data_IF_030938704283
#
_entry.id   IF_030938704283
#
_cell.length_a   1.000
_cell.length_b   1.000
_cell.length_c   1.000
_cell.angle_alpha   90.00
_cell.angle_beta   90.00
_cell.angle_gamma   90.00
#
_symmetry.space_group_name_H-M   'P 1'
#
loop_
_entity.id
_entity.type
_entity.pdbx_description
1 polymer ?
#
# COMPACT_ATOMS: atom_id res chain seq x y z
N UNK A 1 9.54 -9.84 7.61
CA UNK A 1 8.44 -9.70 8.96
C UNK A 1 8.50 -10.17 10.02
N UNK A 2 8.61 -11.67 10.08
CA UNK A 2 8.37 -12.60 11.02
C UNK A 2 9.52 -12.05 12.60
N UNK A 3 10.55 -11.60 12.03
CA UNK A 3 11.70 -11.18 13.38
C UNK A 3 11.90 -9.94 13.64
N UNK A 4 10.42 -9.36 13.54
CA UNK A 4 9.62 -7.97 14.03
C UNK A 4 8.64 -7.91 14.58
N UNK A 5 7.72 -9.27 14.53
CA UNK A 5 6.29 -9.62 15.32
C UNK A 5 6.58 -9.22 16.51
N UNK A 6 7.63 -9.62 17.19
CA UNK A 6 8.36 -9.10 18.71
C UNK A 6 7.76 -7.83 19.02
N UNK A 7 8.19 -6.58 17.88
CA UNK A 7 8.42 -5.28 18.25
C UNK A 7 6.87 -4.80 18.17
N UNK A 8 6.16 -5.76 17.58
CA UNK A 8 4.66 -4.83 17.22
C UNK A 8 4.13 -4.67 18.21
N UNK A 9 4.30 -3.37 18.92
CA UNK A 9 3.26 -2.65 19.84
C UNK A 9 2.14 -1.39 19.37
N UNK A 10 1.39 -1.53 20.18
CA UNK A 10 0.30 0.30 20.12
C UNK A 10 -0.30 0.07 20.86
N UNK A 11 -0.57 0.80 21.40
CA UNK A 11 -1.92 1.51 22.71
C UNK A 11 -2.90 1.60 21.75
N UNK A 12 -3.18 1.27 20.80
CA UNK A 12 -4.84 0.81 20.63
C UNK A 12 -4.88 -0.04 20.75
N UNK A 13 -4.22 -1.12 21.01
CA UNK A 13 -4.46 -3.03 21.39
C UNK A 13 -4.36 -2.65 23.13
N UNK A 14 -3.51 -2.04 23.33
CA UNK A 14 -3.52 -1.89 25.31
C UNK A 14 -3.14 -3.44 25.88
N UNK A 15 -3.47 -4.25 26.47
CA UNK A 15 -3.77 -5.78 27.12
C UNK A 15 -4.27 -6.54 26.11
N UNK A 16 -5.07 -6.25 24.89
CA UNK A 16 -5.40 -7.51 23.56
C UNK A 16 -4.19 -7.25 23.06
N UNK A 17 -2.90 -6.92 22.90
CA UNK A 17 -1.89 -7.31 21.82
C UNK A 17 -1.00 -7.99 21.86
N UNK A 18 -1.51 -9.01 22.96
CA UNK A 18 -0.74 -10.30 23.02
C UNK A 18 -1.68 -11.31 22.40
N UNK A 19 -3.36 -11.60 21.88
CA UNK A 19 -4.15 -11.46 20.89
C UNK A 19 -3.50 -11.65 19.71
N UNK A 20 -2.93 -10.31 19.76
CA UNK A 20 -2.78 -10.36 18.20
C UNK A 20 -1.02 -10.48 17.76
N UNK A 21 -0.68 -10.73 18.72
CA UNK A 21 0.78 -11.34 18.91
C UNK A 21 1.14 -13.23 17.95
N UNK A 22 2.23 -13.48 17.07
CA UNK A 22 1.75 -14.54 16.80
C UNK A 22 1.03 -14.83 15.48
N UNK A 23 0.83 -13.56 14.90
CA UNK A 23 -0.11 -13.65 13.61
C UNK A 23 0.42 -14.52 12.04
N UNK A 24 1.75 -14.55 12.41
CA UNK A 24 2.35 -14.76 11.47
C UNK A 24 3.38 -15.85 12.24
N UNK A 25 2.80 -17.63 11.44
CA UNK A 25 2.95 -18.74 11.60
C UNK A 25 4.01 -18.79 10.66
N UNK A 26 4.95 -20.01 11.57
CA UNK A 26 6.04 -20.52 11.09
C UNK A 26 6.56 -21.02 9.97
N UNK A 27 5.39 -21.82 9.49
CA UNK A 27 4.76 -22.60 8.43
C UNK A 27 4.57 -21.74 7.05
N UNK A 28 4.16 -20.83 7.38
CA UNK A 28 3.43 -19.68 6.09
C UNK A 28 4.16 -19.17 4.90
N UNK A 29 3.73 -19.28 3.94
CA UNK A 29 3.89 -18.15 3.05
C UNK A 29 4.51 -16.98 3.09
N UNK A 30 5.54 -15.88 2.41
CA UNK A 30 5.51 -14.42 2.91
C UNK A 30 4.65 -13.86 2.61
N UNK A 31 3.25 -14.42 1.35
CA UNK A 31 2.23 -13.80 1.15
C UNK A 31 1.17 -13.68 2.27
N UNK A 32 0.90 -15.08 3.09
CA UNK A 32 -0.06 -15.00 3.98
C UNK A 32 0.93 -14.07 5.14
N UNK A 33 1.74 -14.30 5.79
CA UNK A 33 2.85 -12.84 6.39
C UNK A 33 2.35 -11.19 6.15
N UNK A 34 2.32 -11.20 4.40
CA UNK A 34 1.92 -9.59 3.92
C UNK A 34 0.79 -9.66 4.37
N UNK A 35 -0.44 -10.51 4.01
CA UNK A 35 -1.79 -10.68 4.72
C UNK A 35 -2.16 -10.74 5.87
N UNK A 36 -1.59 -11.05 7.20
CA UNK A 36 -1.56 -11.14 8.23
C UNK A 36 -1.75 -9.81 8.80
N UNK A 37 -0.30 -8.84 8.30
CA UNK A 37 0.19 -7.91 8.58
C UNK A 37 -0.53 -6.75 8.03
N UNK A 38 -1.50 -6.62 6.75
CA UNK A 38 -2.21 -5.80 5.99
C UNK A 38 -3.53 -5.69 7.04
N UNK A 39 -4.33 -7.02 7.63
CA UNK A 39 -4.94 -7.03 8.32
C UNK A 39 -4.95 -6.36 9.64
N UNK A 40 -4.04 -6.81 10.14
CA UNK A 40 -3.87 -6.23 11.42
C UNK A 40 -3.35 -4.41 11.30
N UNK A 41 -3.08 -4.13 10.53
CA UNK A 41 -2.41 -2.70 10.15
C UNK A 41 -3.85 -1.70 9.83
N UNK A 42 -5.48 -2.57 9.42
CA UNK A 42 -6.00 -2.24 8.96
C UNK A 42 -7.40 -1.87 9.73
N UNK A 43 -7.43 -3.01 10.87
CA UNK A 43 -8.13 -3.01 11.92
C UNK A 43 -7.45 -2.22 12.86
N UNK A 44 -6.07 -1.67 12.76
CA UNK A 44 -5.74 -0.61 13.63
C UNK A 44 -5.74 1.03 13.55
N UNK A 45 -6.84 0.63 12.37
CA UNK A 45 -7.84 2.05 11.88
C UNK A 45 -7.24 2.91 10.71
N UNK A 46 -6.12 2.20 10.00
CA UNK A 46 -5.45 2.64 8.98
C UNK A 46 -6.44 2.36 7.65
N UNK A 47 -6.22 3.42 6.53
CA UNK A 47 -6.75 3.39 5.33
C UNK A 47 -5.89 1.83 4.56
N UNK A 48 -6.87 0.92 3.92
CA UNK A 48 -6.33 0.06 3.12
C UNK A 48 -5.10 0.68 2.22
N UNK A 49 -5.20 1.77 1.55
CA UNK A 49 -4.32 2.30 0.69
C UNK A 49 -2.75 2.76 2.06
N UNK A 50 -2.96 3.07 2.94
CA UNK A 50 -2.28 3.23 3.83
C UNK A 50 -1.12 2.20 4.26
N UNK A 51 -2.30 1.22 4.68
CA UNK A 51 -1.44 0.32 5.07
C UNK A 51 -0.58 -0.47 4.10
N UNK A 52 -0.75 -0.65 3.29
CA UNK A 52 -0.35 -1.39 1.94
C UNK A 52 1.05 -0.20 1.43
N UNK A 53 0.94 0.50 1.65
CA UNK A 53 1.87 2.00 1.51
C UNK A 53 2.93 1.30 2.55
N UNK A 54 2.78 1.24 3.69
CA UNK A 54 3.84 1.01 4.68
C UNK A 54 4.38 -0.56 4.33
N UNK A 55 3.67 -1.63 3.72
CA UNK A 55 4.01 -2.91 3.84
C UNK A 55 5.22 -2.80 2.30
N UNK A 56 4.41 -2.37 1.39
CA UNK A 56 5.26 -2.24 -0.24
C UNK A 56 5.33 -0.66 -0.89
N UNK A 57 6.20 -0.38 -0.18
CA UNK A 57 6.21 1.28 -0.38
C UNK A 57 7.13 1.50 -1.91
N UNK A 58 6.86 2.33 -2.57
CA UNK A 58 7.39 2.41 -4.11
C UNK A 58 8.95 2.46 -3.99
N UNK A 59 9.64 2.61 -4.58
CA UNK A 59 11.36 3.28 -4.91
C UNK A 59 11.03 4.75 -4.85
N UNK A 60 10.91 5.59 -4.08
CA UNK A 60 10.75 6.90 -3.82
C UNK A 60 11.88 7.71 -3.99
N UNK A 61 13.26 7.17 -3.30
CA UNK A 61 14.27 7.98 -3.14
C UNK A 61 14.98 8.85 -4.47
N UNK A 62 14.73 8.09 -4.92
CA UNK A 62 15.09 8.63 -6.75
C UNK A 62 14.33 8.73 -7.59
N UNK A 63 12.70 8.94 -7.14
CA UNK A 63 11.72 9.49 -8.25
C UNK A 63 11.83 10.97 -8.43
N UNK A 64 11.97 11.55 -9.61
CA UNK A 64 12.11 13.18 -10.13
C UNK A 64 10.57 13.63 -9.52
N UNK A 65 9.76 13.02 -10.20
CA UNK A 65 8.46 13.18 -9.57
C UNK A 65 7.42 13.42 -8.18
N UNK A 66 8.52 12.51 -7.64
CA UNK A 66 7.73 12.65 -5.68
C UNK A 66 7.84 14.09 -5.23
N UNK A 67 6.63 14.64 -4.74
CA UNK A 67 6.73 16.04 -3.62
C UNK A 67 7.56 15.94 -2.35
N UNK A 68 7.67 17.06 -2.23
CA UNK A 68 8.36 17.13 -0.58
C UNK A 68 7.35 16.31 0.52
N UNK A 69 5.77 16.44 0.28
CA UNK A 69 5.28 16.28 1.31
C UNK A 69 5.10 14.00 0.95
N UNK A 70 5.04 13.75 -0.12
CA UNK A 70 4.88 12.15 -0.43
C UNK A 70 6.52 11.92 0.05
N UNK A 71 7.50 12.75 -0.18
CA UNK A 71 8.92 12.26 0.45
C UNK A 71 9.07 12.39 2.32
N UNK A 72 8.35 13.38 2.83
CA UNK A 72 8.16 13.26 4.29
C UNK A 72 7.38 12.11 4.52
N UNK A 73 6.22 11.61 3.87
CA UNK A 73 5.29 10.49 4.23
C UNK A 73 6.09 9.20 4.18
N UNK A 74 6.97 8.94 2.89
CA UNK A 74 7.67 8.12 3.01
C UNK A 74 8.82 7.88 3.94
N UNK A 75 9.58 8.40 4.49
CA UNK A 75 10.27 9.09 5.27
C UNK A 75 9.79 8.08 6.37
N UNK A 76 8.88 9.06 6.87
CA UNK A 76 7.69 8.66 8.19
C UNK A 76 7.81 7.16 8.29
N UNK A 77 7.02 6.60 7.19
CA UNK A 77 6.26 5.39 7.26
C UNK A 77 7.78 3.93 7.92
N UNK A 78 8.70 4.44 6.60
CA UNK A 78 9.96 3.71 6.68
C UNK A 78 10.78 3.86 7.86
N UNK A 79 10.41 4.34 9.30
CA UNK A 79 10.48 4.24 10.39
C UNK A 79 9.87 3.00 11.30
N UNK A 80 8.65 2.70 11.04
CA UNK A 80 8.06 2.05 12.02
C UNK A 80 8.72 0.25 11.14
N UNK A 81 8.92 0.10 10.01
CA UNK A 81 9.10 -1.34 9.74
C UNK A 81 9.67 -1.78 8.15
N UNK A 82 10.81 -2.73 8.08
CA UNK A 82 11.52 -2.66 6.91
C UNK A 82 10.01 -3.26 5.66
N UNK A 83 10.24 -2.83 4.52
CA UNK A 83 9.52 -3.06 3.61
C UNK A 83 9.29 -4.26 3.15
N UNK A 84 8.17 -5.10 2.56
CA UNK A 84 8.53 -6.66 2.10
C UNK A 84 9.27 -6.39 0.81
N UNK A 85 9.68 -7.13 0.30
CA UNK A 85 10.62 -7.20 -0.77
C UNK A 85 9.99 -8.68 -1.13
N UNK A 86 9.82 -8.03 -2.85
CA UNK A 86 9.43 -9.70 -3.84
C UNK A 86 8.96 -9.13 -5.09
N UNK A 87 8.81 -9.67 -6.08
CA UNK A 87 7.87 -10.03 -7.11
C UNK A 87 6.44 -10.16 -6.85
N UNK A 88 5.45 -9.11 -6.84
CA UNK A 88 4.53 -9.31 -6.63
C UNK A 88 3.15 -8.69 -7.09
N UNK A 89 2.07 -8.73 -8.05
CA UNK A 89 1.41 -8.01 -8.63
C UNK A 89 0.03 -8.32 -7.26
N UNK A 90 -0.40 -7.34 -6.39
CA UNK A 90 -1.21 -7.60 -5.66
C UNK A 90 -2.99 -6.94 -5.74
N UNK A 91 -3.81 -7.78 -5.24
CA UNK A 91 -5.36 -7.22 -5.27
C UNK A 91 -5.95 -7.94 -4.24
N UNK A 92 -6.14 -6.28 -3.02
CA UNK A 92 -6.48 -6.51 -1.84
C UNK A 92 -8.03 -5.58 -1.12
N UNK A 93 -8.78 -5.90 -0.03
CA UNK A 93 -9.72 -5.49 -0.18
C UNK A 93 -10.09 -5.80 1.46
N UNK A 94 -10.80 -4.20 2.09
CA UNK A 94 -10.99 -4.43 3.05
C UNK A 94 -13.13 -4.75 3.04
N UNK A 95 -13.41 -5.35 2.15
CA UNK A 95 -15.27 -5.23 1.69
C UNK A 95 -15.76 -4.04 1.42
N UNK A 96 -14.96 -2.73 1.17
CA UNK A 96 -15.79 -1.76 0.71
C UNK A 96 -14.77 -0.77 -0.75
N UNK A 97 -13.43 -0.85 -0.28
CA UNK A 97 -12.35 -0.38 -1.42
C UNK A 97 -11.56 -1.53 -1.34
N UNK A 98 -11.66 -1.49 -3.10
CA UNK A 98 -10.47 -2.98 -3.67
C UNK A 98 -9.40 -1.89 -4.39
N UNK A 99 -8.26 -2.52 -3.88
CA UNK A 99 -7.00 -2.22 -4.49
C UNK A 99 -6.42 -3.28 -5.29
N UNK A 100 -5.44 -2.36 -6.12
CA UNK A 100 -4.20 -3.17 -6.91
C UNK A 100 -3.51 -2.68 -6.72
N UNK A 101 -1.73 -3.07 -6.63
CA UNK A 101 -0.72 -2.66 -6.57
C UNK A 101 0.33 -3.61 -6.90
N UNK A 102 1.53 -3.22 -7.21
CA UNK A 102 2.66 -3.60 -7.64
C UNK A 102 3.81 -3.22 -6.92
N UNK A 103 4.86 -4.25 -6.58
CA UNK A 103 5.86 -4.14 -6.18
C UNK A 103 6.96 -2.96 -6.28
N UNK A 104 7.94 -2.46 -5.91
CA UNK A 104 8.69 -1.61 -6.81
C UNK A 104 9.39 -1.74 -7.47
N UNK A 105 9.45 -2.61 -7.99
CA UNK A 105 10.11 -3.35 -9.34
C UNK A 105 9.56 -3.29 -10.55
N UNK A 106 7.98 -4.08 -10.39
CA UNK A 106 7.19 -3.96 -10.77
C UNK A 106 7.41 -5.21 -11.88
N UNK A 107 7.69 -5.95 -11.62
CA UNK A 107 8.05 -7.12 -12.23
C UNK A 107 7.04 -8.19 -12.81
N UNK A 108 5.79 -8.42 -12.10
CA UNK A 108 4.52 -8.44 -12.72
C UNK A 108 3.69 -7.89 -13.24
N UNK A 109 2.64 -7.88 -14.46
CA UNK A 109 1.80 -7.46 -15.61
C UNK A 109 0.78 -7.20 -14.52
N UNK A 110 0.20 -5.74 -14.48
CA UNK A 110 -1.31 -5.24 -13.67
C UNK A 110 -1.38 -4.49 -15.02
N UNK A 111 -2.97 -4.72 -15.50
CA UNK A 111 -3.90 -3.89 -16.08
C UNK A 111 -5.27 -3.80 -15.63
N UNK A 112 -5.65 -2.49 -16.12
CA UNK A 112 -6.77 -2.46 -15.40
C UNK A 112 -7.81 -1.47 -16.86
N UNK A 113 -9.18 -2.00 -16.95
CA UNK A 113 -10.31 -1.52 -17.56
C UNK A 113 -11.60 -1.07 -16.62
N UNK A 114 -11.62 0.51 -17.04
CA UNK A 114 -12.86 0.67 -16.37
C UNK A 114 -14.12 1.16 -17.59
N UNK A 115 -15.28 0.94 -17.09
CA UNK A 115 -16.73 0.98 -18.29
C UNK A 115 -17.21 1.86 -17.65
N UNK A 116 -18.32 2.12 -19.00
CA UNK A 116 -19.10 3.30 -18.33
C UNK A 116 -20.59 2.87 -17.45
N UNK A 117 -20.35 1.75 -17.23
CA UNK A 117 -21.63 1.10 -16.53
C UNK A 117 -20.58 0.77 -14.86
N UNK A 118 -19.41 1.32 -14.65
CA UNK A 118 -18.56 0.92 -13.06
C UNK A 118 -18.08 -0.41 -13.09
N UNK A 119 -18.16 -0.99 -14.50
CA UNK A 119 -16.89 -1.88 -14.08
C UNK A 119 -16.06 -1.69 -14.41
N UNK A 120 -14.53 -1.98 -13.10
CA UNK A 120 -13.52 -1.83 -12.96
C UNK A 120 -12.93 -3.33 -12.99
N UNK A 121 -12.22 -4.08 -14.50
CA UNK A 121 -11.61 -4.83 -14.58
C UNK A 121 -9.95 -4.57 -13.72
N UNK A 122 -9.46 -5.68 -13.08
CA UNK A 122 -8.02 -5.54 -13.22
C UNK A 122 -7.22 -7.40 -13.09
N UNK A 123 -6.41 -7.00 -13.83
CA UNK A 123 -5.58 -8.51 -14.37
C UNK A 123 -4.24 -8.37 -14.64
N UNK A 124 -3.75 -9.39 -14.79
CA UNK A 124 -2.11 -9.40 -15.60
C UNK A 124 -2.38 -9.38 -17.22
N UNK A 125 -3.33 -9.78 -18.09
CA UNK A 125 -3.51 -10.09 -19.15
C UNK A 125 -4.98 -9.16 -19.53
N UNK A 126 -4.43 -8.58 -20.61
CA UNK A 126 -5.92 -7.40 -21.85
C UNK A 126 -6.69 -8.95 -22.23
N UNK A 127 -7.79 -9.48 -22.05
CA UNK A 127 -8.65 -9.85 -23.03
C UNK A 127 -8.99 -11.39 -22.14
N UNK A 128 -8.56 -11.23 -20.78
CA UNK A 128 -8.99 -12.44 -19.90
C UNK A 128 -10.80 -12.37 -19.76
N UNK A 129 -11.38 -10.78 -19.77
CA UNK A 129 -12.71 -10.53 -19.99
C UNK A 129 -12.85 -9.76 -21.39
N UNK A 130 -13.69 -10.32 -21.81
CA UNK A 130 -13.96 -9.46 -23.44
C UNK A 130 -15.06 -8.54 -23.11
N UNK A 131 -14.93 -7.04 -22.74
CA UNK A 131 -15.94 -6.34 -22.72
C UNK A 131 -15.73 -5.25 -23.94
N UNK A 132 -17.25 -4.90 -24.31
CA UNK A 132 -17.45 -4.20 -25.46
C UNK A 132 -16.35 -2.96 -25.57
N UNK A 133 -15.78 -2.42 -26.37
CA UNK A 133 -15.07 -1.38 -26.60
C UNK A 133 -15.64 -0.36 -26.47
N UNK A 134 -17.13 -0.11 -27.13
CA UNK A 134 -17.72 1.10 -27.13
C UNK A 134 -18.23 1.73 -25.47
N UNK A 135 -17.98 1.05 -24.35
CA UNK A 135 -18.28 1.00 -23.17
C UNK A 135 -17.12 1.20 -22.31
N UNK A 136 -15.75 0.93 -23.21
CA UNK A 136 -14.52 1.49 -22.27
C UNK A 136 -14.19 2.82 -21.78
N UNK A 137 -14.27 3.35 -21.17
CA UNK A 137 -13.83 4.56 -20.64
C UNK A 137 -12.26 5.10 -20.41
N UNK A 138 -11.50 4.13 -19.94
CA UNK A 138 -10.28 3.97 -19.72
C UNK A 138 -9.61 2.79 -19.73
N UNK A 139 -8.12 2.42 -20.17
CA UNK A 139 -7.67 1.69 -20.35
C UNK A 139 -6.21 1.99 -19.78
N UNK A 140 -5.64 0.96 -18.66
CA UNK A 140 -3.98 1.35 -18.24
C UNK A 140 -3.43 -0.13 -17.76
N UNK A 141 -2.27 0.45 -17.60
CA UNK A 141 -1.03 -0.74 -16.69
C UNK A 141 -0.42 0.25 -15.49
N UNK A 142 -0.58 -1.00 -14.34
CA UNK A 142 0.39 -0.13 -13.09
C UNK A 142 1.64 0.06 -13.71
N UNK A 143 2.48 0.70 -13.26
CA UNK A 143 3.93 0.83 -13.67
C UNK A 143 4.44 0.16 -11.74
N UNK A 144 6.01 0.13 -11.89
CA UNK A 144 6.38 -0.38 -10.87
C UNK A 144 6.58 0.58 -9.58
N UNK A 145 5.70 -0.08 -8.30
CA UNK A 145 5.10 0.48 -6.94
C UNK A 145 4.01 1.41 -7.36
N UNK A 146 3.24 1.03 -8.19
CA UNK A 146 2.13 2.19 -8.68
C UNK A 146 0.96 1.32 -7.83
N UNK A 147 -0.25 2.08 -7.59
CA UNK A 147 -1.14 1.38 -6.77
C UNK A 147 -2.79 1.95 -7.23
N UNK A 148 -3.77 1.71 -7.83
CA UNK A 148 -5.09 1.60 -7.92
C UNK A 148 -6.12 1.84 -6.83
N UNK A 149 -6.88 2.22 -6.67
CA UNK A 149 -8.07 2.02 -5.82
C UNK A 149 -9.38 2.50 -5.94
N UNK A 150 -10.01 1.78 -5.76
CA UNK A 150 -12.16 1.82 -6.42
C UNK A 150 -12.40 1.61 -4.80
N UNK A 151 -13.63 2.66 -4.73
CA UNK A 151 -14.59 2.39 -3.28
C UNK A 151 -15.49 2.13 -3.97
N UNK A 152 -16.53 0.88 -3.66
CA UNK A 152 -17.59 -0.17 -4.43
C UNK A 152 -18.83 0.70 -3.57
N UNK A 153 -18.62 1.61 -2.96
CA UNK A 153 -19.86 2.16 -2.13
C UNK A 153 -20.35 3.65 -2.68
N UNK A 154 -19.15 4.44 -3.36
CA UNK A 154 -19.05 5.83 -4.27
C UNK A 154 -19.12 5.75 -5.76
N UNK A 155 -18.17 4.69 -5.72
CA UNK A 155 -17.49 4.93 -7.56
C UNK A 155 -16.63 5.17 -7.72
N UNK A 156 -16.19 5.86 -6.54
CA UNK A 156 -14.27 6.42 -6.92
C UNK A 156 -13.37 5.51 -7.23
N UNK A 157 -12.73 6.51 -7.92
CA UNK A 157 -11.39 5.38 -8.69
C UNK A 157 -10.88 6.66 -8.50
N UNK A 158 -9.46 6.02 -7.41
CA UNK A 158 -8.49 6.57 -7.70
C UNK A 158 -6.94 6.15 -8.20
N UNK A 159 -6.02 7.06 -8.83
CA UNK A 159 -4.91 6.62 -9.71
C UNK A 159 -3.08 7.07 -8.57
N UNK A 160 -2.54 6.26 -8.43
CA UNK A 160 -1.43 6.55 -7.94
C UNK A 160 -1.11 7.41 -7.43
N UNK A 161 -0.79 8.96 -8.39
CA UNK A 161 -0.92 9.92 -7.98
C UNK A 161 -1.91 10.59 -7.09
N UNK A 162 -3.25 10.29 -7.08
CA UNK A 162 -4.28 11.15 -6.29
C UNK A 162 -3.61 10.22 -4.63
N UNK A 163 -4.23 8.61 -4.99
CA UNK A 163 -3.30 8.02 -3.37
C UNK A 163 -2.32 8.74 -3.13
N UNK A 164 -1.00 8.99 -3.61
CA UNK A 164 -0.25 9.34 -2.73
C UNK A 164 -0.15 11.21 -2.39
N UNK A 165 -1.24 11.60 -3.34
CA UNK A 165 -1.27 12.83 -2.29
C UNK A 165 -1.91 12.92 -1.34
N UNK A 166 -3.00 12.20 -1.47
CA UNK A 166 -4.15 11.87 -0.20
C UNK A 166 -3.60 11.49 0.93
N UNK A 167 -2.70 10.48 1.11
CA UNK A 167 -1.73 10.02 2.14
C UNK A 167 -0.84 11.02 2.83
N UNK A 168 -0.29 11.53 1.58
CA UNK A 168 1.29 12.54 2.50
C UNK A 168 0.11 13.91 2.90
N UNK A 169 -1.19 14.50 2.73
CA UNK A 169 -1.61 15.38 3.32
C UNK A 169 -2.50 14.65 4.39
N UNK A 170 -2.79 13.81 4.50
CA UNK A 170 -3.37 13.63 6.37
C UNK A 170 -2.66 14.01 7.56
N UNK A 171 -1.44 13.64 7.50
CA UNK A 171 -0.64 14.27 8.74
C UNK A 171 0.41 15.27 8.52
N UNK A 172 0.62 15.89 9.34
CA UNK A 172 2.33 16.83 9.26
C UNK A 172 3.69 15.79 9.12
N UNK A 173 3.63 14.43 8.32
CA UNK A 173 4.48 13.97 8.74
C UNK A 173 6.36 14.67 8.43
N UNK A 174 6.06 15.55 7.68
CA UNK A 174 7.59 16.53 7.65
C UNK A 174 7.95 16.88 8.72
N UNK A 175 7.07 17.33 9.89
CA UNK A 175 7.32 18.06 10.45
C UNK A 175 7.65 16.73 11.71
N UNK A 176 7.15 15.40 11.90
CA UNK A 176 7.38 14.21 12.82
C UNK A 176 8.65 13.84 12.44
N UNK A 177 9.27 13.61 11.19
CA UNK A 177 10.44 13.28 10.81
C UNK A 177 11.48 14.24 11.18
N UNK A 178 11.44 15.68 11.17
CA UNK A 178 12.31 16.72 11.19
C UNK A 178 12.50 17.09 12.69
N UNK A 179 11.68 16.82 13.80
CA UNK A 179 11.64 16.46 15.53
C UNK A 179 11.98 15.28 15.43
N UNK A 180 12.15 13.84 14.84
CA UNK A 180 12.19 12.74 15.93
C UNK A 180 13.46 12.09 15.14
N UNK A 181 13.79 12.01 13.88
CA UNK A 181 14.94 11.89 13.39
C UNK A 181 16.18 11.96 13.89
N UNK A 182 17.66 11.49 14.15
CA UNK A 182 18.72 11.90 14.24
C UNK A 182 19.11 10.98 13.55
N UNK A 183 20.27 11.70 12.75
CA UNK A 183 21.28 11.15 11.84
C UNK A 183 22.62 10.72 12.82
N UNK A 184 23.02 10.12 12.36
CA UNK A 184 24.37 9.41 12.72
C UNK A 184 25.35 10.25 12.94
N UNK A 185 25.61 11.64 11.78
CA UNK A 185 26.78 12.64 11.49
C UNK A 185 26.64 13.68 12.80
N UNK A 186 25.64 13.66 13.51
CA UNK A 186 24.51 14.43 14.60
C UNK A 186 25.64 14.38 16.02
N UNK A 187 26.20 12.74 16.23
CA UNK A 187 27.08 12.36 17.38
C UNK A 187 28.95 12.73 16.87
N UNK A 188 29.14 13.18 15.64
CA UNK A 188 30.48 13.53 15.69
C UNK A 188 30.92 14.79 15.97
#
# INVERSE_FOLDING_TARGET
>A
MRSREEFFSSELWGDDIELVKNLMHDDESDSASLDHALELLVLSGRRLEHAMRMLVPPAFRHDPDITEEERAFYNYIRSFSEPWDGPAGLCFTDGRTLCASLDRNGLRPSRFTLTEDGLLYIGSESGAVVLPDEKIIRRGRLGPGQMLSANTETGEVLYDKEIRAQLASQKPYAKWVDENRIELKDFT
#
